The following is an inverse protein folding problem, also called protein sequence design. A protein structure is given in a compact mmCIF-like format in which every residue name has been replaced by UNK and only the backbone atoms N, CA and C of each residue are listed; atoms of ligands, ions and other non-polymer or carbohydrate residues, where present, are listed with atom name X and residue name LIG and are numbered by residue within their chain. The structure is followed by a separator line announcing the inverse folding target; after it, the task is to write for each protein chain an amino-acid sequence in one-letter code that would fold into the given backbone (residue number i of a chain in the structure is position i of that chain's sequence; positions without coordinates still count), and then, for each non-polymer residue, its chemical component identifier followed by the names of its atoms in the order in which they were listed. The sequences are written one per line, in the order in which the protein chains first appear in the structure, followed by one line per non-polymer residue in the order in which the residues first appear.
data_IF_108685241671
#
_entry.id   IF_108685241671
#
_cell.length_a   1.000
_cell.length_b   1.000
_cell.length_c   1.000
_cell.angle_alpha   90.00
_cell.angle_beta   90.00
_cell.angle_gamma   90.00
#
_symmetry.space_group_name_H-M   'P 1'
#
loop_
_entity.id
_entity.type
_entity.pdbx_description
1 polymer ?
#
# COMPACT_ATOMS: atom_id res chain seq x y z
N UNK A 1 10.28 -38.94 17.10
CA UNK A 1 9.65 -37.68 16.55
C UNK A 1 11.36 -37.29 16.68
N UNK A 2 12.23 -36.95 15.84
CA UNK A 2 12.58 -35.91 15.91
C UNK A 2 12.49 -34.57 15.06
N UNK A 3 12.60 -33.23 15.86
CA UNK A 3 12.32 -32.04 15.50
C UNK A 3 13.19 -31.65 14.52
N UNK A 4 13.29 -31.84 13.21
CA UNK A 4 14.52 -30.87 12.31
C UNK A 4 14.61 -29.28 12.37
N UNK A 5 15.72 -29.52 13.66
CA UNK A 5 15.94 -27.87 13.84
C UNK A 5 16.80 -27.38 12.46
N UNK A 6 15.77 -26.26 12.28
CA UNK A 6 16.50 -25.60 10.90
C UNK A 6 17.72 -24.43 11.26
N UNK A 7 18.77 -25.23 10.85
CA UNK A 7 19.92 -24.36 10.73
C UNK A 7 19.60 -23.10 10.36
N UNK A 8 20.30 -22.27 10.46
CA UNK A 8 20.49 -20.64 10.07
C UNK A 8 20.89 -20.69 8.88
N UNK A 9 21.53 -21.65 7.97
CA UNK A 9 21.98 -21.82 6.97
C UNK A 9 20.50 -22.40 6.07
N UNK A 10 19.93 -23.16 6.65
CA UNK A 10 18.86 -23.37 5.76
C UNK A 10 17.47 -22.41 5.79
N UNK A 11 17.10 -21.76 7.08
CA UNK A 11 16.60 -20.42 6.94
C UNK A 11 16.68 -19.66 6.01
N UNK A 12 17.83 -19.17 6.07
CA UNK A 12 18.55 -17.98 4.37
C UNK A 12 17.84 -19.24 3.35
N UNK A 13 18.43 -20.21 3.21
CA UNK A 13 17.90 -20.84 1.75
C UNK A 13 16.82 -20.46 1.38
N UNK A 14 15.93 -20.53 1.75
CA UNK A 14 14.27 -20.82 2.18
C UNK A 14 14.24 -19.33 2.17
N UNK A 15 14.67 -18.43 2.31
CA UNK A 15 13.80 -16.95 2.38
C UNK A 15 14.57 -16.65 0.91
N UNK A 16 16.02 -17.06 0.12
CA UNK A 16 16.35 -16.55 -1.20
C UNK A 16 15.24 -17.60 -2.35
N UNK A 17 14.94 -19.00 -1.47
CA UNK A 17 13.52 -19.50 -2.74
C UNK A 17 12.54 -18.40 -2.70
N UNK A 18 12.13 -18.47 -1.34
CA UNK A 18 10.68 -17.53 -0.98
C UNK A 18 10.57 -15.64 -2.06
N UNK A 19 12.64 -15.43 -1.88
CA UNK A 19 12.21 -13.80 -2.35
C UNK A 19 12.15 -13.97 -4.22
N UNK A 20 12.92 -15.41 -4.71
CA UNK A 20 13.20 -15.15 -6.07
C UNK A 20 11.37 -15.22 -6.54
N UNK A 21 10.89 -16.79 -6.27
CA UNK A 21 9.46 -16.81 -6.47
C UNK A 21 8.44 -15.19 -6.70
N UNK A 22 8.90 -14.63 -5.43
CA UNK A 22 7.90 -12.84 -5.09
C UNK A 22 8.60 -11.98 -5.99
N UNK A 23 9.64 -12.05 -6.71
CA UNK A 23 10.29 -11.46 -7.97
C UNK A 23 9.87 -12.01 -8.83
N UNK A 24 9.37 -12.94 -9.31
CA UNK A 24 9.04 -13.53 -10.55
C UNK A 24 7.52 -13.58 -10.13
N UNK A 25 6.71 -13.55 -9.38
CA UNK A 25 5.08 -12.91 -8.76
C UNK A 25 5.43 -11.71 -9.71
N UNK A 26 6.11 -10.64 -9.20
CA UNK A 26 6.30 -9.57 -9.29
C UNK A 26 6.11 -8.92 -10.96
N UNK A 27 7.15 -9.08 -11.65
CA UNK A 27 7.55 -9.47 -12.66
C UNK A 27 6.41 -9.65 -13.49
N UNK A 28 5.37 -11.01 -12.99
CA UNK A 28 3.98 -11.06 -13.89
C UNK A 28 3.27 -10.24 -14.01
N UNK A 29 2.83 -9.22 -12.58
CA UNK A 29 2.13 -8.49 -12.10
C UNK A 29 2.28 -7.20 -12.90
N UNK A 30 3.67 -6.98 -13.06
CA UNK A 30 3.76 -6.05 -14.11
C UNK A 30 3.36 -6.15 -15.47
N UNK A 31 3.77 -7.87 -15.96
CA UNK A 31 3.69 -8.10 -17.66
C UNK A 31 1.82 -7.58 -17.64
N UNK A 32 1.26 -8.20 -16.82
CA UNK A 32 -0.18 -8.01 -16.66
C UNK A 32 -0.75 -6.99 -16.59
N UNK A 33 -0.30 -5.50 -15.63
CA UNK A 33 -0.28 -4.28 -15.99
C UNK A 33 -0.47 -3.79 -17.22
N UNK A 34 0.78 -4.11 -18.02
CA UNK A 34 0.96 -3.83 -19.32
C UNK A 34 -0.20 -3.95 -20.10
N UNK A 35 -0.54 -5.24 -20.29
CA UNK A 35 -1.39 -5.86 -20.81
C UNK A 35 -2.88 -5.61 -20.61
N UNK A 36 -3.39 -5.22 -19.45
CA UNK A 36 -4.65 -4.89 -19.26
C UNK A 36 -4.69 -3.25 -19.62
N UNK A 37 -3.34 -2.30 -19.41
CA UNK A 37 -3.77 -1.20 -20.28
C UNK A 37 -3.67 -1.00 -21.77
N UNK A 38 -2.96 -1.85 -22.36
CA UNK A 38 -2.95 -2.25 -23.57
C UNK A 38 -4.12 -2.70 -24.47
N UNK A 39 -4.99 -3.71 -23.31
CA UNK A 39 -6.16 -4.07 -23.95
C UNK A 39 -7.10 -2.92 -23.63
N UNK A 40 -6.82 -2.41 -22.98
CA UNK A 40 -7.80 -1.09 -22.51
C UNK A 40 -8.18 -0.41 -23.71
N UNK A 41 -7.06 0.46 -23.91
CA UNK A 41 -6.77 1.54 -25.06
C UNK A 41 -7.31 0.99 -26.43
N UNK A 42 -7.18 -0.19 -26.73
CA UNK A 42 -7.56 -1.36 -27.80
C UNK A 42 -9.19 -0.76 -27.81
N UNK A 43 -9.99 -1.47 -26.66
CA UNK A 43 -11.29 -1.46 -26.71
C UNK A 43 -11.65 -0.29 -26.48
N UNK A 44 -10.72 0.93 -25.65
CA UNK A 44 -11.71 2.39 -25.74
C UNK A 44 -11.66 2.99 -27.27
N UNK A 45 -10.71 2.21 -28.23
CA UNK A 45 -10.52 2.84 -29.31
C UNK A 45 -11.78 2.22 -30.03
N UNK A 46 -11.61 1.12 -30.15
CA UNK A 46 -12.71 0.30 -31.19
C UNK A 46 -14.27 0.38 -30.60
N UNK A 47 -14.18 1.09 -29.42
CA UNK A 47 -16.10 1.77 -28.54
C UNK A 47 -16.07 2.70 -28.72
N UNK A 48 -15.01 3.72 -28.95
CA UNK A 48 -15.55 5.23 -29.39
C UNK A 48 -17.19 5.30 -29.81
N UNK A 49 -17.35 6.27 -29.02
CA UNK A 49 -18.56 6.83 -29.20
C UNK A 49 -20.01 5.63 -28.87
N UNK A 50 -19.66 4.69 -28.24
CA UNK A 50 -20.50 3.44 -28.55
C UNK A 50 -21.22 4.24 -26.92
N UNK A 51 -22.78 3.66 -27.11
CA UNK A 51 -23.75 4.21 -25.63
C UNK A 51 -24.37 3.15 -25.24
N UNK A 52 -23.45 1.98 -25.53
CA UNK A 52 -24.24 0.71 -24.97
C UNK A 52 -23.39 0.55 -23.44
N UNK A 53 -24.36 0.18 -22.54
CA UNK A 53 -23.83 0.00 -20.87
C UNK A 53 -22.84 -0.87 -20.93
N UNK A 54 -22.70 -1.79 -21.57
CA UNK A 54 -21.82 -2.79 -21.45
C UNK A 54 -20.14 -2.47 -21.94
N UNK A 55 -20.04 -1.40 -22.45
CA UNK A 55 -19.03 -0.26 -22.73
C UNK A 55 -18.45 0.25 -21.61
N UNK A 56 -19.52 0.45 -20.85
CA UNK A 56 -19.19 1.29 -19.30
C UNK A 56 -18.85 0.45 -18.76
N UNK A 57 -19.50 -0.86 -18.46
CA UNK A 57 -19.38 -2.01 -17.60
C UNK A 57 -17.81 -2.47 -17.90
N UNK A 58 -17.57 -2.42 -18.73
CA UNK A 58 -16.25 -3.16 -19.35
C UNK A 58 -15.01 -2.29 -19.24
N UNK A 59 -14.82 -1.12 -19.68
CA UNK A 59 -13.80 -0.07 -19.24
C UNK A 59 -13.75 -0.16 -17.61
N UNK A 60 -15.08 -0.19 -16.69
CA UNK A 60 -14.80 0.11 -15.17
C UNK A 60 -14.19 -1.37 -15.52
N UNK A 61 -14.63 -2.42 -15.54
CA UNK A 61 -13.96 -3.68 -15.40
C UNK A 61 -12.40 -3.51 -15.61
N UNK A 62 -11.84 -3.47 -16.62
CA UNK A 62 -10.52 -3.78 -17.03
C UNK A 62 -9.99 -2.41 -16.21
N UNK A 63 -10.36 -1.28 -15.79
CA UNK A 63 -9.57 -0.33 -15.08
C UNK A 63 -9.24 -0.85 -13.58
N UNK A 64 -10.44 -1.71 -13.08
CA UNK A 64 -10.44 -2.12 -11.71
C UNK A 64 -9.19 -3.52 -11.95
N UNK A 65 -9.37 -4.01 -12.58
CA UNK A 65 -8.24 -5.35 -12.74
C UNK A 65 -6.88 -4.63 -12.80
N UNK A 66 -6.59 -3.55 -13.39
CA UNK A 66 -5.42 -3.23 -13.72
C UNK A 66 -5.17 -2.04 -12.39
N UNK A 67 -5.82 -1.80 -11.68
CA UNK A 67 -5.95 -1.27 -10.24
C UNK A 67 -5.42 -2.27 -9.24
N UNK A 68 -6.06 -3.32 -9.11
CA UNK A 68 -5.76 -4.50 -8.26
C UNK A 68 -4.42 -4.93 -8.58
N UNK A 69 -3.89 -5.31 -10.13
CA UNK A 69 -2.92 -5.52 -10.37
C UNK A 69 -1.56 -4.52 -9.78
N UNK A 70 -1.67 -3.21 -10.39
CA UNK A 70 -0.98 -2.48 -9.66
C UNK A 70 -0.69 -2.66 -8.28
N UNK A 71 -1.77 -3.26 -7.47
CA UNK A 71 -1.84 -3.28 -5.62
C UNK A 71 -1.06 -4.49 -5.09
N UNK A 72 -1.36 -5.41 -6.37
CA UNK A 72 -0.20 -7.04 -5.71
C UNK A 72 0.94 -6.57 -6.18
N UNK A 73 1.83 -5.86 -6.89
CA UNK A 73 2.68 -5.82 -7.55
C UNK A 73 3.60 -4.70 -6.42
N UNK A 74 2.70 -3.73 -6.25
CA UNK A 74 3.18 -2.80 -5.13
C UNK A 74 3.39 -3.81 -3.61
N UNK A 75 2.51 -4.38 -2.73
CA UNK A 75 2.43 -5.62 -1.80
C UNK A 75 3.88 -6.68 -2.51
N UNK A 76 3.89 -7.31 -3.12
CA UNK A 76 4.70 -7.77 -4.00
C UNK A 76 6.68 -7.02 -3.38
N UNK A 77 6.36 -6.16 -3.53
CA UNK A 77 7.41 -5.25 -3.39
C UNK A 77 8.01 -5.38 -2.24
N UNK A 78 6.88 -5.12 -1.39
CA UNK A 78 7.00 -4.66 -0.06
C UNK A 78 7.29 -6.25 0.94
N UNK A 79 7.10 -7.08 0.31
CA UNK A 79 7.76 -8.50 0.46
C UNK A 79 8.97 -8.92 0.18
N UNK A 80 9.54 -7.99 -0.76
CA UNK A 80 10.93 -8.07 -1.51
C UNK A 80 11.49 -7.46 -0.01
N UNK A 81 11.36 -6.18 -0.13
CA UNK A 81 11.94 -4.98 0.50
C UNK A 81 12.44 -5.83 2.28
N UNK A 82 10.95 -6.61 2.56
CA UNK A 82 11.37 -6.96 4.10
C UNK A 82 12.17 -8.31 4.12
N UNK A 83 12.47 -9.16 3.40
CA UNK A 83 12.88 -10.67 3.02
C UNK A 83 14.58 -9.82 3.05
N UNK A 84 14.53 -8.54 2.11
CA UNK A 84 16.16 -8.10 1.64
C UNK A 84 16.72 -7.55 3.01
N UNK A 85 15.86 -7.11 3.78
CA UNK A 85 15.97 -6.20 5.15
C UNK A 85 16.83 -7.47 6.31
N UNK A 86 15.42 -8.34 6.52
CA UNK A 86 16.03 -9.32 7.16
C UNK A 86 17.15 -10.32 7.00
N UNK A 87 17.41 -10.39 5.88
CA UNK A 87 19.12 -11.19 5.04
C UNK A 87 20.33 -10.02 5.18
N UNK A 88 19.29 -9.14 5.37
CA UNK A 88 21.18 -8.00 5.53
C UNK A 88 21.12 -7.96 7.18
N UNK A 89 20.31 -8.31 7.92
CA UNK A 89 20.31 -7.75 9.70
C UNK A 89 21.06 -9.27 10.54
N UNK A 90 20.76 -10.29 9.24
CA UNK A 90 21.47 -11.73 10.31
C UNK A 90 22.70 -12.00 8.89
N UNK A 91 22.96 -12.00 7.91
CA UNK A 91 23.93 -12.36 7.10
C UNK A 91 25.17 -11.35 7.13
N UNK A 92 24.33 -9.75 7.34
CA UNK A 92 25.60 -8.93 6.99
C UNK A 92 25.60 -8.56 5.15
N UNK A 93 25.09 -9.39 4.12
CA UNK A 93 24.74 -8.77 3.47
C UNK A 93 23.23 -9.00 2.61
N UNK A 94 22.65 -8.27 1.86
CA UNK A 94 21.80 -8.31 1.15
C UNK A 94 21.51 -9.55 -0.05
N UNK A 95 20.10 -9.98 -0.48
CA UNK A 95 20.16 -11.08 -1.05
C UNK A 95 20.44 -11.06 -2.27
N UNK A 96 20.41 -9.76 -3.00
CA UNK A 96 21.32 -9.10 -4.15
C UNK A 96 22.92 -8.80 -3.51
N UNK A 97 23.62 -10.00 -3.98
CA UNK A 97 25.54 -9.85 -3.91
C UNK A 97 25.73 -8.82 -5.08
N UNK A 98 26.29 -7.66 -4.86
CA UNK A 98 27.01 -7.00 -5.11
C UNK A 98 28.33 -6.53 -4.40
N UNK A 99 29.35 -7.03 -4.59
CA UNK A 99 30.95 -6.86 -3.79
C UNK A 99 31.50 -5.31 -4.11
N UNK A 100 31.28 -4.47 -3.10
CA UNK A 100 32.53 -3.39 -3.18
C UNK A 100 33.36 -3.36 -1.58
N UNK A 101 34.11 -3.31 -2.07
CA UNK A 101 35.23 -3.35 -0.38
C UNK A 101 35.17 -2.25 0.49
N UNK A 102 36.04 -2.97 1.85
CA UNK A 102 35.77 -2.18 2.52
C UNK A 102 36.70 -0.53 2.70
N UNK A 103 36.05 0.28 3.40
CA UNK A 103 37.35 1.05 3.86
C UNK A 103 36.51 1.84 5.48
N UNK A 104 37.15 1.47 6.49
CA UNK A 104 36.68 2.67 7.81
C UNK A 104 36.73 3.68 7.79
N UNK A 105 36.15 4.36 8.92
CA UNK A 105 36.09 5.35 9.69
C UNK A 105 35.37 5.16 11.39
N UNK A 106 35.78 5.08 12.52
CA UNK A 106 35.44 4.92 13.29
C UNK A 106 35.02 7.06 14.06
N UNK A 107 34.29 6.54 14.49
CA UNK A 107 34.08 7.31 15.99
C UNK A 107 33.97 8.85 16.21
N UNK A 108 32.92 9.32 17.10
CA UNK A 108 32.75 10.36 17.98
C UNK A 108 31.54 10.35 18.24
N UNK A 109 31.68 10.23 19.63
CA UNK A 109 29.96 10.91 20.78
C UNK A 109 30.15 12.10 20.80
N UNK A 110 29.19 12.50 20.88
CA UNK A 110 28.69 13.59 21.87
C UNK A 110 27.56 13.89 22.20
N UNK A 111 26.76 14.07 22.95
CA UNK A 111 25.29 14.75 23.31
C UNK A 111 26.32 15.93 24.45
N UNK A 112 25.36 17.26 24.96
CA UNK A 112 23.85 16.75 25.07
C UNK A 112 22.91 17.72 24.68
N UNK A 113 21.82 18.19 24.53
CA UNK A 113 20.79 19.69 25.37
C UNK A 113 20.66 20.21 24.83
N UNK A 114 19.37 20.46 24.12
CA UNK A 114 18.71 21.86 23.87
C UNK A 114 17.84 22.05 22.81
N UNK A 115 17.08 21.60 22.85
CA UNK A 115 15.38 21.99 21.75
C UNK A 115 14.27 21.36 21.79
N UNK A 116 13.79 21.64 23.59
CA UNK A 116 12.09 21.35 23.25
C UNK A 116 11.60 22.60 22.75
N UNK A 117 11.46 22.43 21.44
CA UNK A 117 10.37 23.22 20.51
C UNK A 117 9.94 23.26 19.61
N UNK A 118 8.01 22.68 19.97
CA UNK A 118 7.36 22.17 18.74
C UNK A 118 7.54 20.84 18.11
N UNK A 119 7.38 20.13 19.04
CA UNK A 119 7.29 18.87 18.02
C UNK A 119 6.10 18.67 17.47
N UNK A 120 5.39 18.91 16.64
CA UNK A 120 3.97 18.49 16.28
C UNK A 120 3.93 17.03 16.71
N UNK A 121 2.49 16.69 17.01
CA UNK A 121 2.26 15.00 17.02
C UNK A 121 2.79 14.22 15.99
N UNK A 122 2.76 14.52 14.28
CA UNK A 122 3.07 13.73 13.35
C UNK A 122 4.57 14.01 13.26
N UNK A 123 5.16 14.76 13.71
CA UNK A 123 6.78 14.44 14.12
C UNK A 123 7.16 13.33 15.53
N UNK A 124 6.26 13.38 16.54
CA UNK A 124 6.55 12.53 17.40
C UNK A 124 5.95 10.49 16.77
N UNK A 125 5.01 10.93 15.85
CA UNK A 125 4.87 9.57 15.45
C UNK A 125 6.11 9.12 14.47
N UNK A 126 6.37 10.26 13.35
CA UNK A 126 7.04 9.31 12.56
C UNK A 126 8.20 9.21 13.03
N UNK A 127 9.00 9.72 14.57
CA UNK A 127 10.10 9.41 15.10
C UNK A 127 9.83 7.74 15.71
N UNK A 128 8.86 7.45 16.02
CA UNK A 128 8.42 6.89 16.71
C UNK A 128 8.56 5.21 15.66
N UNK A 129 7.60 5.36 14.19
CA UNK A 129 7.65 4.69 13.61
C UNK A 129 9.91 4.59 13.32
N UNK A 130 10.27 5.47 12.55
CA UNK A 130 11.61 5.02 12.81
C UNK A 130 12.60 4.45 13.50
N UNK A 131 12.25 4.53 14.74
CA UNK A 131 12.87 3.90 15.39
C UNK A 131 12.58 2.26 15.80
N UNK A 132 11.17 2.32 15.57
CA UNK A 132 11.04 0.86 14.84
C UNK A 132 11.37 0.18 13.49
N UNK A 133 11.77 0.96 12.78
CA UNK A 133 12.84 0.35 12.07
C UNK A 133 12.09 0.68 10.29
N UNK A 134 10.72 1.24 10.24
CA UNK A 134 10.21 1.49 9.56
C UNK A 134 10.54 2.37 8.69
N UNK A 135 10.80 2.24 7.34
CA UNK A 135 11.18 3.46 6.05
C UNK A 135 10.16 4.03 5.94
N UNK A 136 10.34 5.45 6.40
CA UNK A 136 9.25 6.56 6.60
C UNK A 136 10.15 7.88 5.75
N UNK A 137 9.55 8.44 4.75
CA UNK A 137 10.13 9.77 4.14
C UNK A 137 9.95 10.72 4.93
N UNK A 138 10.02 11.54 5.89
CA UNK A 138 9.52 12.37 6.37
C UNK A 138 9.42 13.89 6.05
N UNK A 139 9.89 14.23 4.88
CA UNK A 139 9.42 15.37 3.89
C UNK A 139 7.90 15.25 2.93
N UNK A 140 7.48 13.82 2.75
CA UNK A 140 7.23 13.39 1.83
C UNK A 140 5.43 12.91 1.99
N UNK A 141 5.57 13.07 3.91
CA UNK A 141 4.13 12.60 4.97
C UNK A 141 3.31 13.64 4.91
N UNK A 142 1.91 13.83 3.72
CA UNK A 142 0.96 14.33 4.02
C UNK A 142 0.05 13.78 5.13
N UNK A 143 0.07 12.98 5.57
CA UNK A 143 -0.82 13.07 6.85
C UNK A 143 -0.31 11.68 7.51
N UNK A 144 -0.23 11.58 8.82
CA UNK A 144 -0.22 10.39 9.65
C UNK A 144 -0.94 10.22 11.11
N UNK A 145 -1.67 9.26 11.63
CA UNK A 145 -2.50 9.64 12.53
C UNK A 145 -2.25 8.18 13.11
N UNK A 146 -2.54 8.18 14.72
CA UNK A 146 -2.82 6.89 15.40
C UNK A 146 -4.33 6.48 15.28
N UNK A 147 -4.69 5.19 15.09
CA UNK A 147 -5.60 4.57 14.57
C UNK A 147 -5.90 4.09 16.79
N UNK A 148 -7.75 3.93 16.87
CA UNK A 148 -7.79 3.53 17.76
C UNK A 148 -7.63 2.21 18.53
N UNK A 149 -6.78 1.05 17.03
CA UNK A 149 -6.31 -0.09 17.66
C UNK A 149 -4.81 -0.10 17.90
N UNK A 150 -4.26 0.77 17.92
CA UNK A 150 -3.26 1.34 18.18
C UNK A 150 -2.17 1.30 17.17
N UNK A 151 -2.64 0.94 15.82
CA UNK A 151 -1.83 1.01 15.19
C UNK A 151 -1.50 2.76 14.11
N UNK A 152 -0.23 2.89 13.71
CA UNK A 152 -0.04 4.18 13.22
C UNK A 152 -0.19 4.36 11.71
N UNK A 153 -0.69 5.06 11.14
CA UNK A 153 -1.31 4.93 9.99
C UNK A 153 -0.84 6.35 9.05
N UNK A 154 -0.36 6.41 7.61
CA UNK A 154 0.24 7.52 7.13
C UNK A 154 0.08 7.47 5.96
N UNK A 155 0.20 9.00 4.94
CA UNK A 155 -0.15 8.57 3.34
C UNK A 155 1.29 9.95 3.23
N UNK A 156 2.21 9.02 2.20
CA UNK A 156 2.87 9.95 1.36
C UNK A 156 3.22 10.07 0.64
N UNK A 157 3.94 11.25 -0.16
CA UNK A 157 4.38 11.02 -1.81
C UNK A 157 5.86 10.92 -2.01
N UNK A 158 5.57 10.55 -3.40
CA UNK A 158 6.72 10.18 -4.03
C UNK A 158 7.29 8.79 -4.05
N UNK A 159 6.48 8.13 -3.14
CA UNK A 159 6.25 6.59 -2.94
C UNK A 159 5.97 5.61 -4.91
N UNK A 160 7.21 4.78 -5.40
CA UNK A 160 6.91 4.28 -6.58
C UNK A 160 6.31 3.14 -6.45
N UNK A 161 6.03 2.89 -4.99
CA UNK A 161 4.65 1.56 -4.76
C UNK A 161 3.22 1.66 -4.23
N UNK A 162 3.31 2.93 -4.57
CA UNK A 162 1.92 3.76 -4.19
C UNK A 162 1.90 4.72 -2.99
N UNK A 163 0.34 5.38 -2.54
CA UNK A 163 0.71 6.52 -1.97
C UNK A 163 -0.18 7.25 -2.10
N UNK A 164 0.20 8.69 -1.91
CA UNK A 164 -0.87 9.90 -1.77
C UNK A 164 -1.08 10.15 -3.82
N UNK A 165 -0.12 9.71 -4.22
CA UNK A 165 -0.12 9.87 -6.06
C UNK A 165 -1.48 8.58 -6.37
N UNK A 166 -1.58 7.77 -5.93
CA UNK A 166 -2.66 6.76 -6.59
C UNK A 166 -4.34 7.19 -5.99
N UNK A 167 -4.17 7.73 -4.82
CA UNK A 167 -4.61 7.94 -3.85
C UNK A 167 -5.43 8.89 -4.86
N UNK A 168 -4.83 10.39 -5.33
CA UNK A 168 -5.34 11.27 -5.59
C UNK A 168 -5.27 10.77 -7.45
N UNK A 169 -4.74 10.63 -7.89
CA UNK A 169 -5.14 10.13 -9.06
C UNK A 169 -5.91 10.29 -10.13
N UNK A 170 -5.90 11.41 -11.54
CA UNK A 170 -7.34 11.41 -11.86
C UNK A 170 -8.34 11.04 -12.26
N UNK A 171 -8.43 9.62 -12.01
CA UNK A 171 -9.42 8.56 -12.23
C UNK A 171 -10.08 8.74 -10.65
N UNK A 172 -9.31 8.62 -9.65
CA UNK A 172 -9.60 8.49 -7.86
C UNK A 172 -10.18 9.73 -7.75
N UNK A 173 -9.81 11.11 -8.38
CA UNK A 173 -10.45 12.04 -8.21
C UNK A 173 -12.01 12.26 -8.98
N UNK A 174 -12.21 11.51 -9.87
CA UNK A 174 -13.06 11.38 -10.82
C UNK A 174 -13.86 10.55 -10.10
N UNK A 175 -14.00 9.05 -9.50
CA UNK A 175 -14.20 7.94 -9.08
C UNK A 175 -14.99 8.61 -7.52
N UNK A 176 -14.19 9.72 -7.05
CA UNK A 176 -14.83 10.32 -5.47
C UNK A 176 -15.54 11.20 -5.97
N UNK A 177 -15.71 12.31 -6.68
CA UNK A 177 -16.23 13.05 -7.17
C UNK A 177 -17.56 12.93 -7.64
N UNK A 178 -17.95 11.53 -8.72
CA UNK A 178 -18.99 11.21 -8.95
C UNK A 178 -19.49 10.55 -7.82
N UNK A 179 -19.46 10.30 -6.46
CA UNK A 179 -19.70 10.22 -5.13
C UNK A 179 -20.32 11.34 -4.53
N UNK A 180 -19.45 12.42 -4.78
CA UNK A 180 -19.78 13.46 -3.94
C UNK A 180 -18.80 13.90 -2.84
N UNK A 181 -17.54 13.50 -3.20
CA UNK A 181 -16.81 13.85 -2.63
C UNK A 181 -15.12 14.28 -3.32
N UNK A 182 -15.30 15.72 -3.12
CA UNK A 182 -14.25 16.67 -4.08
C UNK A 182 -12.43 16.28 -3.53
N UNK A 183 -11.77 16.07 -4.19
CA UNK A 183 -10.28 15.97 -4.38
C UNK A 183 -10.22 16.45 -2.73
N UNK A 184 -10.16 17.57 -2.43
CA UNK A 184 -9.51 17.69 -1.36
C UNK A 184 -10.19 17.42 0.07
N UNK A 185 -10.98 16.72 -0.02
CA UNK A 185 -11.77 15.92 1.03
C UNK A 185 -11.56 13.94 1.34
N UNK A 186 -10.29 14.10 0.00
CA UNK A 186 -10.47 12.37 -0.57
C UNK A 186 -9.60 11.72 0.81
N UNK A 187 -8.33 12.55 1.50
CA UNK A 187 -7.81 12.15 2.43
C UNK A 187 -8.61 12.22 3.21
N UNK A 188 -9.51 13.52 4.26
CA UNK A 188 -10.08 13.17 5.38
C UNK A 188 -11.27 12.29 5.40
N UNK A 189 -12.01 11.92 4.10
CA UNK A 189 -12.34 10.25 4.00
C UNK A 189 -11.45 9.20 4.63
N UNK A 190 -10.96 9.02 3.72
CA UNK A 190 -10.01 8.10 3.70
C UNK A 190 -9.49 7.48 5.25
N UNK A 191 -9.06 8.68 6.19
CA UNK A 191 -8.42 8.81 7.81
C UNK A 191 -10.03 8.64 8.64
N UNK A 192 -11.38 9.06 8.25
CA UNK A 192 -12.05 9.38 8.99
C UNK A 192 -12.86 7.52 8.74
N UNK A 193 -12.70 6.59 7.36
CA UNK A 193 -13.11 5.50 7.52
C UNK A 193 -11.89 4.75 8.31
N UNK A 194 -10.62 4.86 8.52
CA UNK A 194 -9.65 4.17 9.18
C UNK A 194 -10.04 4.18 11.05
N UNK A 195 -10.03 5.61 11.27
CA UNK A 195 -10.37 5.98 12.56
C UNK A 195 -11.61 5.93 12.96
N UNK A 196 -12.52 5.89 12.44
CA UNK A 196 -13.99 5.73 12.88
C UNK A 196 -15.13 4.74 12.34
N UNK A 197 -14.25 3.83 11.01
CA UNK A 197 -15.08 3.18 9.85
C UNK A 197 -15.66 1.94 10.57
N UNK A 198 -16.48 1.96 9.66
CA UNK A 198 -16.78 0.14 10.56
C UNK A 198 -16.67 -0.85 8.79
N UNK A 199 -15.54 -1.97 9.03
CA UNK A 199 -15.33 -2.99 8.32
C UNK A 199 -16.85 -3.66 8.11
N UNK A 200 -17.26 -3.19 6.45
CA UNK A 200 -18.51 -4.09 5.98
C UNK A 200 -18.86 -4.84 4.79
N UNK A 201 -17.44 -5.61 4.55
CA UNK A 201 -17.08 -6.25 3.97
C UNK A 201 -15.70 -6.28 2.57
N UNK A 202 -15.42 -7.10 1.62
CA UNK A 202 -13.90 -7.07 1.62
C UNK A 202 -14.58 -6.78 -0.49
N UNK A 203 -13.50 -5.75 -0.81
CA UNK A 203 -13.41 -6.00 -2.04
C UNK A 203 -12.21 -6.21 -2.98
N UNK A 204 -12.08 -7.17 -3.78
CA UNK A 204 -10.94 -7.95 -4.47
C UNK A 204 -10.99 -8.96 -3.84
N UNK A 205 -9.20 -9.20 -3.81
CA UNK A 205 -8.95 -10.41 -2.56
C UNK A 205 -9.29 -10.24 -1.34
N UNK A 206 -8.61 -9.31 -0.73
CA UNK A 206 -8.53 -9.27 0.78
C UNK A 206 -9.17 -8.10 1.04
N UNK A 207 -9.29 -6.78 0.29
CA UNK A 207 -9.51 -5.46 0.63
C UNK A 207 -10.54 -4.59 1.71
N UNK A 208 -10.33 -4.63 2.91
CA UNK A 208 -11.26 -4.07 3.68
C UNK A 208 -12.25 -2.98 2.70
N UNK A 209 -13.14 -2.79 3.09
CA UNK A 209 -13.88 -1.80 2.60
C UNK A 209 -14.72 -1.26 4.72
N UNK A 210 -14.63 0.12 4.76
CA UNK A 210 -15.01 0.68 5.54
C UNK A 210 -16.43 1.31 5.04
N UNK A 211 -17.09 1.43 6.28
CA UNK A 211 -18.46 2.27 5.80
C UNK A 211 -18.37 3.13 7.21
N UNK A 212 -18.74 4.14 6.41
CA UNK A 212 -18.20 5.45 7.68
C UNK A 212 -19.34 6.58 7.76
N UNK A 213 -19.71 7.43 8.59
CA UNK A 213 -20.54 8.79 8.36
C UNK A 213 -19.50 9.53 8.16
N UNK A 214 -19.27 10.70 6.95
CA UNK A 214 -18.41 11.53 6.40
C UNK A 214 -19.31 12.56 5.68
N UNK A 215 -19.35 14.07 6.53
CA UNK A 215 -20.30 14.88 6.32
C UNK A 215 -21.46 14.82 6.74
N UNK A 216 -22.40 14.08 7.29
CA UNK A 216 -23.62 13.62 7.05
C UNK A 216 -24.43 12.96 5.81
N UNK A 217 -23.20 12.41 5.11
CA UNK A 217 -23.52 11.12 4.85
C UNK A 217 -22.80 9.62 4.37
N UNK A 218 -23.69 8.78 4.35
CA UNK A 218 -23.15 7.21 4.69
C UNK A 218 -21.85 7.28 3.22
N UNK A 219 -21.05 6.66 3.42
CA UNK A 219 -19.92 6.78 2.19
C UNK A 219 -19.14 4.88 2.69
N UNK A 220 -18.63 4.57 1.76
CA UNK A 220 -17.93 3.09 1.77
C UNK A 220 -16.93 3.41 1.07
N UNK A 221 -15.68 3.46 1.14
CA UNK A 221 -14.56 3.10 1.14
C UNK A 221 -13.33 1.90 1.31
N UNK A 222 -12.84 1.50 -0.21
CA UNK A 222 -11.94 0.58 0.15
C UNK A 222 -10.69 1.03 0.13
N UNK A 223 -9.76 0.48 1.37
CA UNK A 223 -8.85 1.17 1.67
C UNK A 223 -7.59 -0.01 1.51
N UNK A 224 -6.90 0.01 0.90
CA UNK A 224 -5.47 -0.94 1.36
C UNK A 224 -4.28 -0.10 2.69
N UNK A 225 -4.11 -0.55 3.01
CA UNK A 225 -2.74 0.21 4.21
C UNK A 225 -1.72 -1.38 4.23
N UNK A 226 -0.96 -0.66 4.55
CA UNK A 226 0.16 -2.05 4.51
C UNK A 226 0.68 -2.38 5.61
N UNK A 227 1.30 -3.46 6.06
CA UNK A 227 1.48 -4.22 7.56
C UNK A 227 2.03 -3.13 8.17
N UNK A 228 3.15 -2.14 7.59
CA UNK A 228 3.84 -1.58 8.39
C UNK A 228 2.33 0.36 8.40
N UNK A 229 1.62 0.54 7.70
CA UNK A 229 0.53 0.89 8.15
C UNK A 229 0.58 2.70 6.76
N UNK A 230 1.73 2.28 5.94
CA UNK A 230 1.03 2.77 4.82
C UNK A 230 0.05 2.62 3.69
N UNK A 231 -0.80 3.64 3.74
CA UNK A 231 -2.20 3.79 2.65
C UNK A 231 -1.24 4.24 1.80
N UNK A 232 -1.49 2.80 0.57
CA UNK A 232 -1.39 2.45 -0.64
C UNK A 232 -2.10 3.20 -1.72
N UNK A 233 -3.42 2.94 -1.17
CA UNK A 233 -4.93 3.23 -1.88
C UNK A 233 -6.24 3.18 -1.65
N UNK A 234 -7.18 3.69 -2.18
CA UNK A 234 -8.20 3.77 -2.13
C UNK A 234 -9.44 4.74 -2.61
N UNK A 235 -10.51 3.74 -3.05
CA UNK A 235 -11.19 3.83 -3.55
C UNK A 235 -12.95 4.03 -3.54
N UNK A 236 -13.67 4.78 -3.44
CA UNK A 236 -14.90 4.71 -3.26
C UNK A 236 -15.75 3.75 -3.86
N UNK A 237 -16.67 2.87 -2.91
CA UNK A 237 -17.67 2.04 -3.09
C UNK A 237 -19.13 2.45 -2.99
N UNK A 238 -19.95 1.97 -4.26
CA UNK A 238 -20.76 2.11 -4.10
C UNK A 238 -22.07 1.18 -3.20
N UNK A 239 -22.93 2.13 -2.32
CA UNK A 239 -23.76 1.73 -1.51
C UNK A 239 -24.84 0.33 -2.04
N UNK A 240 -25.02 0.45 -3.49
CA UNK A 240 -25.49 -1.00 -3.94
C UNK A 240 -24.74 -1.88 -4.34
N UNK A 241 -23.28 -1.88 -3.75
CA UNK A 241 -22.42 -3.48 -4.09
C UNK A 241 -22.80 -4.41 -3.40
N UNK A 242 -23.20 -5.15 -3.39
CA UNK A 242 -22.80 -6.43 -2.68
C UNK A 242 -21.19 -6.45 -2.46
N UNK A 243 -21.07 -6.80 -0.80
CA UNK A 243 -19.71 -6.71 -0.68
C UNK A 243 -19.61 -8.25 -0.11
N UNK A 244 -18.42 -9.14 -0.18
CA UNK A 244 -18.12 -10.18 0.49
C UNK A 244 -17.81 -9.81 1.55
N UNK A 245 -18.83 -10.78 2.61
CA UNK A 245 -18.35 -10.79 4.17
C UNK A 245 -17.74 -11.03 4.63
N UNK A 246 -16.94 -12.64 4.01
CA UNK A 246 -15.80 -13.03 4.91
C UNK A 246 -14.45 -12.58 4.15
N UNK A 247 -13.57 -12.49 4.59
CA UNK A 247 -12.29 -12.49 4.46
C UNK A 247 -11.60 -13.38 3.33
N UNK A 248 -11.58 -14.69 4.10
CA UNK A 248 -11.00 -16.24 2.95
C UNK A 248 -12.41 -16.75 2.36
N UNK A 249 -12.35 -17.14 1.48
CA UNK A 249 -13.15 -18.43 0.58
C UNK A 249 -13.52 -19.46 1.64
N UNK A 250 -14.95 -19.48 2.07
CA UNK A 250 -14.76 -21.04 3.01
C UNK A 250 -15.23 -22.07 1.81
#
# INVERSE_FOLDING_TARGET
MRGRILTVTNVVEQLRRAHALVAEARAAAVRAEIAIGEGGEIFDGATRGSIWPQVVQMRRLSHDAGDDVRLANAALGEALDIIDGYCRSIAGHGIAGVVTGADQVEGASSGPAGERAGRTPDAELIAERVQAGVVIRPGSVDRISRLPDGRTVWAERGSSNGGVEHILSKRRIEDFANVGVPKDRMLDLVFAALERGTVVGYSGIDRPVYEVVFEGERRRVAITVTDTGLIVGAHPISLKRKLRTHRYRS
#
